data_IF_584374085026
#
_entry.id   IF_584374085026
#
_cell.length_a   1.000
_cell.length_b   1.000
_cell.length_c   1.000
_cell.angle_alpha   90.00
_cell.angle_beta   90.00
_cell.angle_gamma   90.00
#
_symmetry.space_group_name_H-M   'P 1'
#
loop_
_entity.id
_entity.type
_entity.pdbx_description
1 polymer ?
#
# COMPACT_ATOMS: atom_id res chain seq x y z
N UNK A 1 34.94 -65.27 -61.12
CA UNK A 1 33.16 -65.64 -61.37
C UNK A 1 32.88 -64.15 -60.49
N UNK A 2 32.49 -63.23 -60.79
CA UNK A 2 30.98 -62.43 -61.41
C UNK A 2 30.46 -62.44 -59.98
N UNK A 3 30.53 -61.02 -59.46
CA UNK A 3 29.32 -60.50 -59.24
C UNK A 3 29.33 -59.80 -57.66
N UNK A 4 28.85 -58.27 -56.99
CA UNK A 4 27.89 -57.87 -57.62
C UNK A 4 27.61 -56.43 -56.89
N UNK A 5 27.92 -55.24 -57.44
CA UNK A 5 27.61 -53.85 -57.23
C UNK A 5 25.97 -54.00 -56.15
N UNK A 6 26.05 -53.60 -55.10
CA UNK A 6 24.86 -52.92 -54.32
C UNK A 6 25.47 -51.53 -54.14
N UNK A 7 25.20 -50.68 -55.35
CA UNK A 7 25.57 -48.81 -54.63
C UNK A 7 24.53 -48.78 -54.19
N UNK A 8 23.81 -48.51 -53.22
CA UNK A 8 23.04 -47.64 -52.31
C UNK A 8 23.79 -46.12 -51.31
N UNK A 9 23.27 -45.37 -52.62
CA UNK A 9 23.34 -43.70 -52.62
C UNK A 9 22.36 -43.35 -51.80
N UNK A 10 22.49 -42.87 -50.29
CA UNK A 10 21.71 -42.56 -49.59
C UNK A 10 22.20 -41.05 -49.68
N UNK A 11 21.91 -39.94 -50.42
CA UNK A 11 21.94 -38.61 -51.08
C UNK A 11 21.50 -37.74 -49.13
N UNK A 12 22.46 -37.68 -48.17
CA UNK A 12 21.73 -36.76 -47.17
C UNK A 12 21.73 -35.64 -47.61
N UNK A 13 20.72 -35.03 -47.60
CA UNK A 13 20.69 -33.32 -47.78
C UNK A 13 21.08 -32.65 -46.40
N UNK A 14 22.13 -32.36 -46.85
CA UNK A 14 22.48 -31.23 -45.40
C UNK A 14 21.91 -29.78 -45.53
N UNK A 15 20.63 -29.64 -45.51
CA UNK A 15 19.93 -28.33 -44.92
C UNK A 15 20.82 -27.31 -44.73
N UNK A 16 22.12 -26.15 -44.78
CA UNK A 16 22.73 -25.82 -44.18
C UNK A 16 21.57 -24.73 -43.62
N UNK A 17 21.52 -24.64 -42.40
CA UNK A 17 20.58 -24.35 -41.43
C UNK A 17 21.81 -23.07 -40.57
N UNK A 18 21.86 -21.49 -41.45
CA UNK A 18 22.70 -20.52 -41.23
C UNK A 18 21.62 -20.08 -39.76
N UNK A 19 22.70 -20.56 -38.60
CA UNK A 19 22.56 -19.79 -37.31
C UNK A 19 22.71 -18.07 -37.26
N UNK A 20 21.91 -17.66 -37.66
CA UNK A 20 22.03 -16.00 -37.76
C UNK A 20 22.17 -15.73 -36.03
N UNK A 21 23.51 -15.57 -35.84
CA UNK A 21 23.73 -15.12 -34.37
C UNK A 21 22.98 -13.72 -34.20
N UNK A 22 22.05 -14.15 -32.95
CA UNK A 22 20.95 -13.18 -32.85
C UNK A 22 22.46 -11.64 -32.34
N UNK A 23 22.33 -10.32 -32.45
CA UNK A 23 23.14 -9.34 -32.49
C UNK A 23 23.10 -9.44 -30.53
N UNK A 24 24.24 -9.48 -29.77
CA UNK A 24 24.17 -9.49 -28.71
C UNK A 24 23.62 -7.94 -27.99
N UNK A 25 22.52 -8.00 -27.88
CA UNK A 25 22.71 -6.04 -27.42
C UNK A 25 22.69 -6.23 -26.20
N UNK A 26 23.76 -5.40 -25.99
CA UNK A 26 24.30 -4.79 -24.27
C UNK A 26 23.19 -3.83 -24.01
N UNK A 27 22.97 -4.04 -22.77
CA UNK A 27 22.28 -2.89 -21.77
C UNK A 27 23.29 -1.78 -20.78
N UNK A 28 22.85 -1.24 -20.80
CA UNK A 28 23.46 0.00 -19.77
C UNK A 28 22.19 1.10 -19.11
N UNK A 29 21.58 1.07 -17.95
CA UNK A 29 20.87 1.76 -17.56
C UNK A 29 19.42 1.42 -17.97
N UNK A 30 19.15 0.79 -18.35
CA UNK A 30 17.54 0.18 -19.06
C UNK A 30 17.99 0.66 -20.84
N UNK A 31 18.86 0.99 -21.20
CA UNK A 31 18.94 1.36 -22.68
C UNK A 31 19.43 0.28 -23.33
N UNK A 32 18.64 -0.35 -24.18
CA UNK A 32 19.15 -1.50 -25.11
C UNK A 32 19.81 -0.59 -26.40
N UNK A 33 20.65 -1.18 -26.69
CA UNK A 33 21.94 -0.89 -28.01
C UNK A 33 21.72 -1.87 -28.68
N UNK A 34 21.77 -1.10 -30.13
CA UNK A 34 21.68 -2.56 -31.18
C UNK A 34 22.81 -3.15 -31.51
N UNK A 35 24.40 -2.24 -31.49
CA UNK A 35 25.96 -2.54 -31.08
C UNK A 35 26.09 -1.96 -29.70
N UNK A 36 26.69 -1.39 -30.06
CA UNK A 36 27.64 -0.54 -28.30
C UNK A 36 26.69 0.76 -27.25
N UNK A 37 26.59 0.46 -25.99
CA UNK A 37 26.65 1.67 -25.48
C UNK A 37 27.86 1.93 -24.57
N UNK A 38 27.89 3.03 -24.50
CA UNK A 38 28.93 3.56 -23.70
C UNK A 38 28.20 5.12 -22.67
N UNK A 39 28.81 5.38 -21.18
CA UNK A 39 28.35 6.55 -20.79
C UNK A 39 29.32 7.66 -21.18
N UNK A 40 28.42 8.73 -21.77
CA UNK A 40 29.14 9.85 -21.99
C UNK A 40 28.93 10.94 -21.29
N UNK A 41 29.41 11.48 -20.40
CA UNK A 41 28.93 12.76 -19.31
C UNK A 41 28.20 12.18 -18.36
N UNK A 42 27.86 10.96 -18.05
CA UNK A 42 27.05 9.96 -17.04
C UNK A 42 25.65 9.97 -18.08
N UNK A 43 25.24 10.03 -19.08
CA UNK A 43 24.44 9.11 -19.86
C UNK A 43 24.48 8.33 -20.75
N UNK A 44 24.11 7.50 -20.80
CA UNK A 44 24.01 6.48 -21.99
C UNK A 44 23.60 6.92 -22.83
N UNK A 45 24.78 6.12 -23.90
CA UNK A 45 24.45 6.76 -25.74
C UNK A 45 25.21 5.67 -25.92
N UNK A 46 23.72 5.57 -27.62
CA UNK A 46 24.00 4.34 -28.55
C UNK A 46 25.23 4.46 -29.59
N UNK A 47 26.62 4.05 -29.15
CA UNK A 47 27.43 4.15 -30.27
C UNK A 47 27.19 3.40 -31.95
N UNK A 48 27.19 3.93 -32.73
CA UNK A 48 27.06 2.79 -34.08
C UNK A 48 25.63 2.38 -34.70
N UNK A 49 24.73 3.54 -34.35
CA UNK A 49 23.11 3.24 -35.41
C UNK A 49 21.98 3.21 -34.97
N UNK A 50 20.96 4.53 -35.73
CA UNK A 50 19.47 4.53 -35.18
C UNK A 50 19.48 5.26 -33.89
N UNK A 51 18.45 6.00 -34.22
CA UNK A 51 18.14 6.70 -32.64
C UNK A 51 17.65 5.82 -31.77
N UNK A 52 17.61 5.97 -30.31
CA UNK A 52 17.29 5.16 -29.30
C UNK A 52 16.17 4.49 -28.95
N UNK A 53 15.21 3.61 -29.23
CA UNK A 53 13.98 3.13 -29.15
C UNK A 53 13.78 3.16 -27.55
N UNK A 54 13.09 3.80 -27.25
CA UNK A 54 12.82 4.11 -25.71
C UNK A 54 11.68 2.55 -25.60
N UNK A 55 12.30 2.31 -25.07
CA UNK A 55 11.64 0.67 -24.03
C UNK A 55 11.00 1.46 -23.11
N UNK A 56 9.69 1.70 -23.33
CA UNK A 56 8.96 2.09 -22.17
C UNK A 56 9.50 0.65 -20.95
N UNK A 57 9.95 1.56 -19.88
CA UNK A 57 10.22 0.84 -18.53
C UNK A 57 9.15 0.31 -17.76
N UNK A 58 8.69 -1.23 -18.11
CA UNK A 58 7.96 -1.29 -17.63
C UNK A 58 8.49 -1.75 -16.21
N UNK A 59 8.40 -1.29 -15.14
CA UNK A 59 8.34 -1.10 -14.20
C UNK A 59 9.04 -2.93 -13.19
N UNK A 60 10.34 -3.36 -13.47
CA UNK A 60 10.29 -4.65 -12.58
C UNK A 60 9.63 -4.74 -11.37
N UNK A 61 8.87 -4.24 -10.56
CA UNK A 61 8.03 -4.60 -9.43
C UNK A 61 8.45 -5.78 -9.37
N UNK A 62 9.11 -6.35 -8.57
CA UNK A 62 9.23 -8.34 -7.57
C UNK A 62 8.12 -8.28 -7.63
N UNK A 63 7.25 -9.68 -8.00
CA UNK A 63 5.96 -9.72 -7.54
C UNK A 63 6.26 -10.07 -6.03
N UNK A 64 6.76 -10.15 -5.29
CA UNK A 64 7.20 -10.06 -4.00
C UNK A 64 7.12 -8.47 -3.39
N UNK A 65 7.10 -7.24 -4.39
CA UNK A 65 7.23 -6.06 -3.49
C UNK A 65 5.47 -5.83 -3.24
N UNK A 66 4.65 -6.65 -3.86
CA UNK A 66 3.45 -6.50 -3.60
C UNK A 66 2.94 -7.60 -2.67
N UNK A 67 3.75 -8.73 -2.37
CA UNK A 67 3.18 -9.79 -1.03
C UNK A 67 3.55 -9.79 -0.14
N UNK A 68 3.01 -9.31 1.40
CA UNK A 68 3.45 -9.07 2.42
C UNK A 68 3.43 -10.46 2.86
N UNK A 69 4.48 -11.19 2.80
CA UNK A 69 4.91 -12.64 3.36
C UNK A 69 5.38 -12.36 5.29
N UNK A 70 4.65 -13.15 6.12
CA UNK A 70 5.30 -13.41 7.54
C UNK A 70 6.97 -13.55 7.87
N UNK A 71 7.26 -14.66 7.28
CA UNK A 71 8.48 -14.96 6.54
C UNK A 71 9.69 -14.50 5.75
N UNK A 72 9.28 -14.89 4.93
CA UNK A 72 10.39 -14.24 3.32
C UNK A 72 9.53 -14.70 2.03
N UNK A 73 9.82 -13.65 1.00
CA UNK A 73 9.42 -14.32 0.41
C UNK A 73 10.43 -14.85 -1.00
N UNK A 74 9.84 -15.50 -1.65
CA UNK A 74 10.74 -16.11 -3.02
C UNK A 74 9.60 -15.85 -4.50
N UNK A 75 10.46 -16.33 -5.47
CA UNK A 75 10.03 -15.65 -6.57
C UNK A 75 10.32 -17.09 -7.23
N UNK A 76 9.03 -18.06 -7.32
CA UNK A 76 9.39 -19.63 -7.93
C UNK A 76 8.58 -19.89 -8.66
N UNK A 77 9.13 -20.12 -10.28
CA UNK A 77 8.41 -20.55 -11.63
C UNK A 77 7.93 -18.91 -11.96
N UNK A 78 8.33 -17.55 -11.62
CA UNK A 78 7.82 -16.26 -11.69
C UNK A 78 6.29 -16.18 -10.90
N UNK A 79 6.45 -16.63 -9.99
CA UNK A 79 5.59 -16.34 -8.83
C UNK A 79 5.75 -16.32 -7.52
N UNK A 80 5.24 -15.27 -6.34
CA UNK A 80 5.38 -14.86 -5.49
C UNK A 80 5.14 -15.86 -4.52
N UNK A 81 5.70 -16.85 -3.57
CA UNK A 81 5.60 -17.75 -2.37
C UNK A 81 6.83 -17.62 -1.40
N UNK A 82 5.45 -17.58 -0.26
CA UNK A 82 5.79 -17.65 0.61
C UNK A 82 6.42 -18.58 1.37
N UNK A 83 7.58 -18.66 2.02
CA UNK A 83 8.63 -19.53 2.41
C UNK A 83 8.75 -19.32 4.09
N UNK A 84 8.27 -19.93 4.47
CA UNK A 84 8.49 -20.22 6.43
C UNK A 84 9.76 -20.98 6.06
N UNK A 85 10.19 -20.92 7.88
CA UNK A 85 11.15 -21.86 8.39
C UNK A 85 10.87 -23.40 8.29
N UNK A 86 11.86 -24.60 7.33
CA UNK A 86 11.79 -25.83 7.48
C UNK A 86 10.98 -26.19 8.99
N UNK A 87 9.86 -26.46 9.17
CA UNK A 87 9.33 -26.91 10.33
C UNK A 87 10.05 -28.03 10.77
N UNK A 88 10.94 -28.18 11.38
CA UNK A 88 11.23 -29.42 12.53
C UNK A 88 10.41 -29.90 13.48
N UNK A 89 9.57 -29.10 13.80
CA UNK A 89 8.98 -29.70 14.51
C UNK A 89 7.26 -30.00 14.40
N UNK A 90 7.40 -31.25 14.12
CA UNK A 90 6.17 -31.96 13.33
C UNK A 90 6.44 -33.66 13.91
N UNK A 91 6.77 -33.71 14.97
CA UNK A 91 7.12 -35.10 15.37
C UNK A 91 5.57 -35.26 16.96
N UNK A 92 4.25 -34.67 16.61
CA UNK A 92 3.51 -34.95 17.45
C UNK A 92 2.07 -35.17 16.74
N UNK A 93 1.85 -36.38 15.91
CA UNK A 93 0.72 -36.29 15.54
C UNK A 93 -0.39 -36.25 16.18
N UNK A 94 -0.88 -35.61 15.22
CA UNK A 94 -2.41 -35.51 15.51
C UNK A 94 -3.17 -35.34 13.88
N UNK A 95 -3.47 -36.49 13.58
CA UNK A 95 -4.12 -36.60 12.23
C UNK A 95 -5.53 -35.39 11.86
N UNK A 96 -5.69 -34.08 12.17
CA UNK A 96 -6.35 -33.79 10.82
C UNK A 96 -6.27 -33.55 9.52
N UNK A 97 -7.63 -33.80 8.83
CA UNK A 97 -7.74 -33.89 7.35
C UNK A 97 -6.69 -32.90 6.22
N UNK A 98 -6.42 -33.01 4.95
CA UNK A 98 -5.60 -32.19 4.67
C UNK A 98 -6.84 -31.72 3.56
N UNK A 99 -8.18 -31.12 3.96
CA UNK A 99 -8.62 -30.44 3.19
C UNK A 99 -7.85 -28.93 3.03
N UNK A 100 -6.98 -28.42 2.25
CA UNK A 100 -6.31 -27.78 2.20
C UNK A 100 -7.30 -26.16 1.19
N UNK A 101 -8.50 -26.02 1.71
CA UNK A 101 -9.12 -24.65 1.66
C UNK A 101 -8.12 -23.54 1.39
N UNK A 102 -7.77 -22.80 0.69
CA UNK A 102 -6.72 -21.70 0.67
C UNK A 102 -8.08 -20.51 0.95
N UNK A 103 -9.20 -20.71 2.05
CA UNK A 103 -9.48 -19.39 2.32
C UNK A 103 -8.36 -18.68 3.33
N UNK A 104 -8.30 -17.67 2.67
CA UNK A 104 -8.21 -16.83 3.61
C UNK A 104 -8.40 -16.74 4.78
N UNK A 105 -8.03 -17.29 6.03
CA UNK A 105 -8.40 -17.64 7.17
C UNK A 105 -9.05 -16.30 7.83
N UNK A 106 -10.30 -15.09 7.45
CA UNK A 106 -9.86 -13.97 8.27
C UNK A 106 -10.66 -14.64 9.50
N UNK A 107 -9.50 -13.67 10.27
CA UNK A 107 -9.38 -14.39 11.74
C UNK A 107 -11.08 -13.95 12.62
N UNK A 108 -11.32 -14.75 13.26
CA UNK A 108 -13.36 -14.61 13.86
C UNK A 108 -12.84 -13.50 14.39
N UNK A 109 -14.42 -13.16 14.64
CA UNK A 109 -14.68 -12.17 14.94
C UNK A 109 -15.32 -11.97 16.70
N UNK A 110 -14.68 -11.72 17.44
CA UNK A 110 -15.11 -11.54 18.89
C UNK A 110 -14.95 -10.42 19.32
N UNK A 111 -16.71 -10.08 19.54
CA UNK A 111 -17.29 -8.77 19.92
C UNK A 111 -16.48 -7.64 18.60
N UNK A 112 -15.87 -6.60 19.38
CA UNK A 112 -15.55 -5.34 18.97
C UNK A 112 -13.80 -5.77 18.27
N UNK A 113 -13.20 -6.84 18.28
CA UNK A 113 -12.11 -7.30 18.15
C UNK A 113 -11.91 -8.54 16.85
N UNK A 114 -11.35 -8.56 16.53
CA UNK A 114 -11.26 -9.77 15.61
C UNK A 114 -10.02 -10.94 15.86
N UNK A 115 -10.10 -11.59 16.63
CA UNK A 115 -9.03 -12.78 16.87
C UNK A 115 -8.05 -13.23 15.89
N UNK A 116 -6.50 -12.92 16.06
CA UNK A 116 -5.73 -13.39 15.64
C UNK A 116 -5.92 -15.16 15.18
N UNK A 117 -5.16 -15.32 14.09
CA UNK A 117 -4.67 -16.35 13.93
C UNK A 117 -4.31 -17.33 15.03
N UNK A 118 -5.15 -18.76 15.10
CA UNK A 118 -5.10 -20.00 16.20
C UNK A 118 -5.15 -19.33 17.32
N UNK A 119 -6.07 -18.29 17.48
CA UNK A 119 -7.18 -18.04 18.80
C UNK A 119 -8.51 -18.15 18.41
N UNK A 120 -9.64 -18.44 19.61
CA UNK A 120 -10.63 -18.41 19.53
C UNK A 120 -11.35 -17.92 19.95
N UNK A 121 -12.43 -16.98 20.07
CA UNK A 121 -13.13 -16.01 21.02
C UNK A 121 -13.68 -16.64 22.08
N UNK A 122 -12.72 -16.26 23.35
CA UNK A 122 -13.69 -16.88 24.57
C UNK A 122 -14.89 -15.86 24.68
N UNK A 123 -14.43 -14.61 24.98
CA UNK A 123 -16.09 -13.81 25.39
C UNK A 123 -15.91 -12.67 24.22
N UNK A 124 -17.12 -12.92 23.37
CA UNK A 124 -17.75 -11.73 22.31
C UNK A 124 -18.12 -10.71 23.26
N UNK A 125 -18.27 -10.48 24.40
CA UNK A 125 -19.11 -9.28 24.93
C UNK A 125 -17.52 -8.69 24.88
N UNK A 126 -16.72 -8.87 24.96
CA UNK A 126 -15.01 -8.60 25.37
C UNK A 126 -14.24 -8.58 24.78
N UNK A 127 -14.63 -8.80 23.65
CA UNK A 127 -13.57 -9.17 22.17
C UNK A 127 -12.50 -9.88 23.10
N UNK A 128 -12.28 -10.77 24.13
CA UNK A 128 -11.35 -12.20 24.20
C UNK A 128 -11.41 -12.70 23.23
N UNK A 129 -9.75 -12.98 23.17
CA UNK A 129 -9.43 -13.95 22.37
C UNK A 129 -8.31 -14.98 23.06
N UNK A 130 -8.28 -16.40 23.48
CA UNK A 130 -7.48 -17.19 23.89
C UNK A 130 -7.36 -18.11 23.26
N UNK A 131 -5.88 -18.99 23.77
CA UNK A 131 -5.72 -19.99 22.84
C UNK A 131 -6.48 -20.92 23.24
N UNK A 132 -6.54 -22.31 22.17
CA UNK A 132 -7.42 -23.50 22.17
C UNK A 132 -7.55 -23.93 23.43
N UNK A 133 -6.51 -24.43 24.00
CA UNK A 133 -6.19 -25.22 25.02
C UNK A 133 -6.57 -24.34 26.27
N UNK A 134 -6.94 -22.74 26.37
CA UNK A 134 -7.14 -22.07 27.61
C UNK A 134 -8.78 -21.98 28.03
N UNK A 135 -8.59 -22.39 29.37
CA UNK A 135 -9.90 -22.13 29.80
C UNK A 135 -10.49 -20.69 29.89
N UNK A 136 -12.01 -21.01 29.47
CA UNK A 136 -12.58 -19.50 29.14
C UNK A 136 -13.12 -19.28 30.65
N UNK A 137 -12.96 -17.58 31.10
CA UNK A 137 -13.24 -17.44 32.11
C UNK A 137 -14.92 -16.11 31.83
N UNK A 138 -15.92 -17.01 32.13
CA UNK A 138 -17.15 -15.84 32.21
C UNK A 138 -16.80 -14.53 33.08
N UNK A 139 -15.83 -13.37 32.51
CA UNK A 139 -16.12 -12.38 33.48
C UNK A 139 -16.75 -11.96 32.64
N UNK A 140 -17.98 -10.95 33.33
CA UNK A 140 -18.72 -9.92 33.51
C UNK A 140 -17.99 -9.16 33.18
N UNK A 141 -17.40 -8.31 31.66
CA UNK A 141 -16.77 -7.15 31.64
C UNK A 141 -17.70 -6.02 31.52
N UNK A 142 -17.76 -4.77 31.74
CA UNK A 142 -18.07 -3.67 31.63
C UNK A 142 -18.03 -4.06 30.27
N UNK A 143 -19.08 -3.01 29.86
CA UNK A 143 -20.06 -3.17 28.93
C UNK A 143 -19.00 -2.01 27.87
N UNK A 144 -18.40 -3.22 26.71
CA UNK A 144 -17.22 -2.60 25.85
C UNK A 144 -17.66 -2.05 24.92
N UNK A 145 -16.85 -0.84 25.24
CA UNK A 145 -17.49 0.27 24.65
C UNK A 145 -18.10 -0.02 23.43
N UNK A 146 -19.10 1.64 23.00
CA UNK A 146 -19.96 1.40 21.66
C UNK A 146 -18.55 1.97 20.62
N UNK A 147 -18.55 0.55 19.41
CA UNK A 147 -18.17 0.80 18.51
C UNK A 147 -18.48 2.00 17.67
N UNK A 148 -17.30 3.39 17.26
CA UNK A 148 -17.44 4.04 16.84
C UNK A 148 -16.26 4.51 15.34
N UNK A 149 -16.64 3.87 14.60
CA UNK A 149 -15.52 3.93 13.58
C UNK A 149 -14.37 3.36 13.93
N UNK A 150 -13.12 4.00 13.72
CA UNK A 150 -11.91 3.16 13.96
C UNK A 150 -11.99 2.92 15.32
N UNK A 151 -12.70 3.58 16.09
CA UNK A 151 -12.31 3.92 17.93
C UNK A 151 -13.39 3.29 18.56
N UNK A 152 -13.70 2.79 19.63
CA UNK A 152 -14.38 2.44 20.91
C UNK A 152 -14.73 3.15 21.99
N UNK A 153 -16.16 3.79 21.99
CA UNK A 153 -16.18 4.26 22.73
C UNK A 153 -16.81 4.06 24.60
N UNK A 154 -15.50 4.16 25.61
CA UNK A 154 -16.01 3.48 27.09
C UNK A 154 -15.51 4.82 28.08
N UNK A 155 -15.52 4.17 29.08
CA UNK A 155 -15.55 4.90 30.59
C UNK A 155 -16.13 6.54 30.33
N UNK A 156 -15.11 7.74 30.33
CA UNK A 156 -15.59 8.84 30.71
C UNK A 156 -16.09 9.27 29.08
N UNK A 157 -16.01 8.60 27.51
CA UNK A 157 -17.12 9.39 26.44
C UNK A 157 -17.55 8.32 25.81
N UNK A 158 -18.48 7.57 26.69
CA UNK A 158 -19.07 6.26 26.48
C UNK A 158 -20.24 7.05 24.62
N UNK A 159 -20.35 8.02 24.45
CA UNK A 159 -21.26 8.37 22.98
C UNK A 159 -20.56 8.27 22.07
N UNK A 160 -20.70 7.80 20.80
CA UNK A 160 -19.89 8.07 19.64
C UNK A 160 -20.89 8.92 19.01
N UNK A 161 -19.80 9.97 18.32
CA UNK A 161 -20.16 11.31 18.30
C UNK A 161 -19.90 11.24 16.71
N UNK A 162 -18.48 10.81 16.35
CA UNK A 162 -18.90 10.30 14.53
C UNK A 162 -18.28 9.21 14.20
N UNK A 163 -18.99 8.36 13.59
CA UNK A 163 -18.62 7.16 13.01
C UNK A 163 -17.50 7.04 11.87
N UNK A 164 -17.66 8.13 10.89
CA UNK A 164 -16.80 8.30 10.03
C UNK A 164 -15.18 8.60 10.86
N UNK A 165 -15.26 9.34 11.74
CA UNK A 165 -13.56 9.65 12.24
C UNK A 165 -13.39 8.89 14.18
N UNK A 166 -14.14 8.28 13.97
CA UNK A 166 -14.42 7.58 15.94
C UNK A 166 -14.21 8.57 16.62
N UNK A 167 -14.60 9.48 16.46
CA UNK A 167 -15.03 10.61 17.52
C UNK A 167 -15.37 9.91 18.33
N UNK A 168 -15.77 10.52 19.97
CA UNK A 168 -16.23 9.60 21.53
C UNK A 168 -16.53 10.70 22.16
N UNK A 169 -17.53 11.28 22.64
CA UNK A 169 -17.79 12.10 23.55
C UNK A 169 -18.31 11.75 24.84
N UNK A 170 -18.71 12.74 25.35
CA UNK A 170 -18.80 12.41 27.22
C UNK A 170 -20.77 12.63 26.71
N UNK A 171 -21.91 12.08 28.01
CA UNK A 171 -23.18 11.94 28.18
C UNK A 171 -23.85 13.82 27.66
N UNK A 172 -22.93 14.20 28.28
CA UNK A 172 -23.15 16.24 28.15
C UNK A 172 -22.14 17.14 26.89
N UNK A 173 -21.48 15.84 25.96
CA UNK A 173 -20.41 16.78 25.20
C UNK A 173 -20.95 16.87 24.01
N UNK A 174 -20.64 17.99 23.19
CA UNK A 174 -21.55 18.40 21.73
C UNK A 174 -21.14 17.60 20.96
N UNK A 175 -21.35 17.41 19.85
CA UNK A 175 -21.05 17.06 18.72
C UNK A 175 -20.86 17.83 17.29
N UNK A 176 -19.56 17.60 16.81
CA UNK A 176 -20.10 18.09 14.98
C UNK A 176 -19.67 17.55 14.07
N UNK A 177 -20.65 17.29 13.33
CA UNK A 177 -20.87 16.13 12.23
C UNK A 177 -19.43 16.57 11.16
N UNK A 178 -18.08 16.70 11.51
CA UNK A 178 -17.58 16.79 10.18
C UNK A 178 -16.98 15.21 9.48
N UNK A 179 -16.92 15.71 8.16
CA UNK A 179 -16.57 14.86 7.22
C UNK A 179 -14.83 14.49 7.67
N UNK A 180 -14.81 13.14 7.92
CA UNK A 180 -13.33 12.34 8.03
C UNK A 180 -13.17 12.31 6.64
N UNK A 181 -12.27 12.89 5.53
CA UNK A 181 -12.39 12.63 4.52
C UNK A 181 -10.91 11.50 4.08
N UNK A 182 -10.11 10.94 5.48
CA UNK A 182 -9.28 10.63 5.21
C UNK A 182 -9.56 9.53 6.77
N UNK A 183 -9.44 8.45 6.83
CA UNK A 183 -9.48 7.44 7.56
C UNK A 183 -8.69 7.70 8.77
N UNK A 184 -8.45 8.25 9.90
CA UNK A 184 -7.46 8.63 11.14
C UNK A 184 -6.98 6.39 10.98
N UNK A 185 -6.14 6.74 10.49
CA UNK A 185 -5.75 5.06 10.80
C UNK A 185 -4.38 6.07 11.92
N UNK A 186 -4.43 5.32 13.59
CA UNK A 186 -3.00 5.28 14.30
C UNK A 186 -1.95 5.69 13.99
N UNK A 187 -1.89 4.75 13.46
CA UNK A 187 -0.25 4.67 12.35
C UNK A 187 0.27 4.90 11.25
N UNK A 188 -0.78 6.06 11.13
CA UNK A 188 -0.13 7.13 9.97
C UNK A 188 0.06 8.61 10.59
N UNK A 189 -0.12 8.40 12.44
CA UNK A 189 0.58 9.66 13.29
C UNK A 189 2.28 9.87 13.10
N UNK A 190 2.79 9.04 12.58
CA UNK A 190 4.14 8.73 12.32
C UNK A 190 4.85 8.85 11.30
N UNK A 191 4.09 9.04 10.16
CA UNK A 191 4.50 9.02 8.81
C UNK A 191 3.90 10.09 7.99
N UNK A 192 3.58 11.01 9.30
CA UNK A 192 3.39 12.43 7.84
C UNK A 192 4.34 13.40 8.54
N UNK A 193 5.27 13.62 9.42
CA UNK A 193 6.27 14.61 9.85
C UNK A 193 7.37 14.67 9.18
N UNK A 194 7.64 13.45 7.81
CA UNK A 194 8.09 13.97 6.86
C UNK A 194 7.12 14.46 5.41
N UNK A 195 6.03 13.81 5.21
CA UNK A 195 5.58 14.39 4.04
C UNK A 195 4.78 16.31 4.56
N UNK A 196 4.63 16.70 5.57
CA UNK A 196 4.24 17.64 6.34
C UNK A 196 5.57 19.02 5.50
N UNK A 197 6.75 18.21 5.64
CA UNK A 197 7.72 19.24 5.19
C UNK A 197 7.89 19.40 3.95
N UNK A 198 7.17 18.89 2.77
CA UNK A 198 7.30 18.87 1.34
C UNK A 198 6.46 19.89 0.35
N UNK A 199 5.59 20.20 1.83
CA UNK A 199 4.68 21.45 0.27
C UNK A 199 4.16 22.74 1.23
N UNK A 200 4.36 22.98 2.25
CA UNK A 200 4.00 24.56 3.25
C UNK A 200 5.23 25.28 2.59
N UNK A 201 4.79 25.41 1.09
CA UNK A 201 5.66 27.10 0.23
C UNK A 201 4.60 27.62 -0.54
N UNK A 202 4.20 28.68 -0.33
CA UNK A 202 3.96 29.69 -1.52
C UNK A 202 2.50 28.97 -1.56
N UNK A 203 1.47 28.52 -0.77
CA UNK A 203 -0.17 28.55 -1.14
C UNK A 203 -0.61 29.32 -1.17
N UNK A 204 -2.12 29.15 -2.23
CA UNK A 204 -2.75 30.39 -2.13
C UNK A 204 -3.81 30.50 -1.43
N UNK A 205 -3.92 31.58 -0.90
CA UNK A 205 -5.26 31.24 0.29
C UNK A 205 -5.76 32.88 -0.07
N UNK A 206 -7.09 32.57 -0.65
CA UNK A 206 -7.99 33.78 -1.29
C UNK A 206 -7.47 34.38 -2.01
N UNK A 207 -7.14 35.55 -1.83
CA UNK A 207 -6.93 36.62 -2.66
C UNK A 207 -5.16 36.85 -2.32
N UNK A 208 -4.54 36.14 -1.25
CA UNK A 208 -3.49 36.25 -0.59
C UNK A 208 -2.49 34.87 -0.71
N UNK A 209 -1.41 34.94 -0.57
CA UNK A 209 -0.20 33.52 -0.72
C UNK A 209 0.51 33.89 0.58
N UNK A 210 0.21 32.15 1.34
CA UNK A 210 0.56 32.12 2.86
C UNK A 210 2.37 32.38 2.55
N UNK A 211 2.67 32.85 3.50
CA UNK A 211 4.28 32.60 3.64
C UNK A 211 4.70 30.94 3.95
N UNK A 212 6.05 30.28 3.48
CA UNK A 212 6.64 29.17 3.67
C UNK A 212 6.65 28.68 5.54
N UNK A 213 6.22 27.92 5.96
CA UNK A 213 6.08 27.47 7.07
C UNK A 213 4.20 28.09 7.41
N UNK A 214 3.10 28.49 6.90
CA UNK A 214 2.13 28.81 7.37
C UNK A 214 0.87 28.07 6.51
N UNK A 215 0.23 27.67 7.53
CA UNK A 215 -0.81 26.95 6.93
C UNK A 215 -2.30 27.85 6.30
N UNK A 216 -3.11 27.51 5.38
CA UNK A 216 -4.24 28.59 4.66
C UNK A 216 -5.45 28.50 6.22
N UNK A 217 -5.76 29.27 6.55
CA UNK A 217 -6.78 29.52 8.24
C UNK A 217 -8.00 29.57 7.33
N UNK A 218 -7.91 30.65 6.70
CA UNK A 218 -9.42 31.40 5.61
C UNK A 218 -9.34 32.04 4.65
N UNK A 219 -9.87 30.86 3.66
CA UNK A 219 -9.36 31.15 2.09
C UNK A 219 -10.88 32.46 1.40
N UNK A 220 -11.34 32.62 2.33
CA UNK A 220 -12.49 33.90 1.86
C UNK A 220 -11.65 35.05 2.36
N UNK A 221 -11.03 35.13 3.17
CA UNK A 221 -10.44 36.38 4.31
C UNK A 221 -8.82 36.16 3.97
N UNK A 222 -8.16 34.98 2.88
CA UNK A 222 -6.58 35.26 2.78
C UNK A 222 -5.75 35.17 4.36
N UNK A 223 -6.49 34.43 5.11
CA UNK A 223 -5.75 34.70 6.55
C UNK A 223 -5.19 33.06 6.78
N UNK A 224 -3.82 34.01 7.07
CA UNK A 224 -2.65 32.30 7.04
C UNK A 224 -2.30 32.27 8.55
N UNK A 225 -2.24 30.77 8.84
CA UNK A 225 -1.49 30.90 10.46
C UNK A 225 -0.26 30.05 10.46
N UNK A 226 -0.10 30.21 11.55
CA UNK A 226 1.08 28.94 11.81
C UNK A 226 0.22 27.16 11.87
N UNK A 227 1.08 26.23 11.52
CA UNK A 227 0.63 25.11 11.76
C UNK A 227 0.05 24.84 13.19
N UNK A 228 -1.29 24.47 13.34
CA UNK A 228 -1.82 23.67 15.47
C UNK A 228 -2.07 25.19 15.57
N UNK A 229 -2.34 26.45 14.84
CA UNK A 229 -3.10 27.74 15.18
C UNK A 229 -4.15 27.86 15.10
N UNK A 230 -4.97 28.59 15.76
CA UNK A 230 -6.20 28.70 16.06
C UNK A 230 -7.15 29.48 14.90
N UNK A 231 -8.06 28.77 14.16
CA UNK A 231 -8.35 29.42 13.26
C UNK A 231 -10.00 29.68 13.60
N UNK A 232 -10.33 30.98 12.73
CA UNK A 232 -11.96 31.02 12.95
C UNK A 232 -12.38 31.11 11.33
N UNK A 233 -13.45 31.05 11.00
CA UNK A 233 -14.39 30.43 10.05
C UNK A 233 -14.84 32.07 9.74
N UNK A 234 -14.27 33.37 9.27
CA UNK A 234 -15.04 34.43 9.63
C UNK A 234 -15.49 35.11 7.86
N UNK A 235 -16.99 34.97 7.66
CA UNK A 235 -16.97 35.49 6.16
C UNK A 235 -16.64 37.20 6.50
N UNK A 236 -15.31 37.33 5.36
CA UNK A 236 -14.98 38.30 4.66
C UNK A 236 -15.65 39.11 3.62
N UNK A 237 -16.03 40.11 3.67
CA UNK A 237 -17.11 41.12 2.63
C UNK A 237 -16.06 40.91 0.77
N UNK A 238 -16.18 40.06 -0.10
CA UNK A 238 -15.76 40.09 -1.25
C UNK A 238 -15.21 41.67 -1.66
N UNK A 239 -14.17 42.65 -1.38
CA UNK A 239 -13.99 44.11 -2.27
C UNK A 239 -14.44 44.26 -3.03
N UNK A 240 -15.83 43.40 -3.89
CA UNK A 240 -16.00 43.47 -5.34
C UNK A 240 -17.41 43.93 -5.42
N UNK A 241 -17.71 44.79 -4.52
CA UNK A 241 -18.97 46.13 -4.22
C UNK A 241 -18.37 47.12 -4.85
N UNK A 242 -17.74 47.20 -5.93
CA UNK A 242 -17.99 48.61 -7.10
C UNK A 242 -19.19 49.10 -6.73
N UNK A 243 -18.90 50.25 -5.70
CA UNK A 243 -20.31 51.24 -5.98
C UNK A 243 -20.75 51.45 -7.15
N UNK A 244 -22.02 50.63 -7.90
CA UNK A 244 -22.79 51.07 -9.01
C UNK A 244 -23.02 52.90 -8.25
N UNK A 245 -22.60 54.17 -8.62
CA UNK A 245 -22.85 55.67 -8.73
C UNK A 245 -24.00 55.47 -9.63
N UNK A 246 -25.07 55.52 -8.99
CA UNK A 246 -26.99 56.08 -9.68
C UNK A 246 -26.30 57.72 -10.05
N UNK A 247 -26.30 57.33 -11.50
CA UNK A 247 -26.92 58.81 -12.24
C UNK A 247 -28.10 59.31 -12.44
#
# INVERSE_FOLDING_TARGET
MIATKVLLLVGMAFSATTVTANPVTKTCHNVKCPARCAMIKGNPTCMGGGPPKVVEAASKESPCDIMRCPVRCEVIDNEAVCVGPPSEDLANGNTLSPDADNTSVKGEKCGVTTCPFGKTCCNSSCGLCVSPDMACTQQICEPAGLQCGPSVCSGATPFCCNKSCGICTASDGFCTQQLCNRGFTPSESKRNEEADKIKLGNQKCGKGTCAKGMECCNSSCGICVKPGGMCTQQFCPSADVESVEEA
#
